data_IF_774714676039
#
_entry.id   IF_774714676039
#
_cell.length_a   1.000
_cell.length_b   1.000
_cell.length_c   1.000
_cell.angle_alpha   90.00
_cell.angle_beta   90.00
_cell.angle_gamma   90.00
#
_symmetry.space_group_name_H-M   'P 1'
#
loop_
_entity.id
_entity.type
_entity.pdbx_description
1 polymer ?
#
# COMPACT_ATOMS: atom_id res chain seq x y z
N UNK A 1 1.94 1.99 -12.51
CA UNK A 1 2.87 2.37 -11.08
C UNK A 1 4.20 1.94 -11.16
N UNK A 2 5.28 2.24 -11.09
CA UNK A 2 6.36 1.60 -10.70
C UNK A 2 7.01 1.29 -9.19
N UNK A 3 7.53 0.71 -9.00
CA UNK A 3 8.12 -0.45 -7.90
C UNK A 3 8.46 0.58 -6.78
N UNK A 4 9.38 1.66 -7.21
CA UNK A 4 9.39 3.07 -6.37
C UNK A 4 7.91 3.78 -5.98
N UNK A 5 7.32 4.39 -7.26
CA UNK A 5 6.15 4.59 -7.09
C UNK A 5 5.30 4.10 -5.78
N UNK A 6 5.22 2.75 -5.94
CA UNK A 6 4.48 1.75 -4.62
C UNK A 6 5.30 1.91 -3.70
N UNK A 7 6.66 1.71 -3.45
CA UNK A 7 6.95 2.26 -1.90
C UNK A 7 6.57 3.43 -1.48
N UNK A 8 7.01 4.24 -2.40
CA UNK A 8 6.09 5.65 -1.66
C UNK A 8 4.42 5.90 -1.62
N UNK A 9 3.99 5.28 -2.42
CA UNK A 9 2.87 5.13 -1.60
C UNK A 9 1.98 4.20 -0.45
N UNK A 10 2.97 3.20 -0.10
CA UNK A 10 2.75 2.48 1.34
C UNK A 10 3.76 3.36 2.59
N UNK A 11 4.60 3.78 2.34
CA UNK A 11 5.51 5.37 3.43
C UNK A 11 4.39 6.43 3.52
N UNK A 12 3.51 6.75 2.53
CA UNK A 12 2.56 7.80 2.87
C UNK A 12 1.53 7.29 3.53
N UNK A 13 0.85 6.07 2.93
CA UNK A 13 0.27 5.27 3.72
C UNK A 13 0.29 4.58 5.35
N UNK A 14 1.68 4.89 5.84
CA UNK A 14 2.03 4.44 6.83
C UNK A 14 2.35 2.79 7.08
N UNK A 15 2.47 2.58 5.71
CA UNK A 15 2.32 0.74 6.11
C UNK A 15 4.25 0.35 5.26
N UNK A 16 4.00 -0.64 6.39
CA UNK A 16 5.61 -1.39 5.76
C UNK A 16 5.27 -2.08 4.01
N UNK A 17 5.95 -2.92 3.89
CA UNK A 17 6.34 -3.56 2.50
C UNK A 17 4.98 -5.04 2.90
N UNK A 18 5.44 -5.32 3.83
CA UNK A 18 4.98 -6.49 4.66
C UNK A 18 3.19 -6.13 5.16
N UNK A 19 3.28 -4.76 5.53
CA UNK A 19 2.27 -4.44 5.89
C UNK A 19 1.07 -4.28 4.63
N UNK A 20 1.81 -4.26 3.41
CA UNK A 20 0.64 -3.39 2.46
C UNK A 20 0.80 -4.91 1.82
N UNK A 21 1.39 -5.89 1.98
CA UNK A 21 1.11 -7.41 1.31
C UNK A 21 0.02 -8.09 1.96
N UNK A 22 0.12 -7.97 3.38
CA UNK A 22 -1.23 -8.45 4.44
C UNK A 22 -2.40 -7.24 3.64
N UNK A 23 -2.55 -6.40 3.46
CA UNK A 23 -3.47 -5.40 3.28
C UNK A 23 -4.18 -5.75 1.80
N UNK A 24 -3.34 -5.90 0.75
CA UNK A 24 -3.73 -6.58 -0.38
C UNK A 24 -4.13 -7.76 -0.51
N UNK A 25 -3.93 -9.00 0.53
CA UNK A 25 -3.97 -10.25 0.32
C UNK A 25 -3.69 -11.11 -0.54
N UNK A 26 -1.57 -10.21 -0.85
CA UNK A 26 -0.83 -11.10 -1.21
C UNK A 26 0.29 -11.68 -0.16
N UNK A 27 0.83 -12.69 -0.81
CA UNK A 27 2.07 -12.74 -0.35
C UNK A 27 3.37 -11.63 0.06
N UNK A 28 4.16 -11.72 0.52
CA UNK A 28 5.46 -10.91 1.03
C UNK A 28 6.29 -11.16 -0.52
N UNK A 29 6.61 -11.77 -0.82
CA UNK A 29 7.25 -12.46 -2.43
C UNK A 29 6.62 -11.75 -3.39
N UNK A 30 5.48 -11.97 -4.29
CA UNK A 30 4.46 -10.90 -4.56
C UNK A 30 4.50 -9.10 -4.92
N UNK A 31 5.08 -8.49 -3.21
CA UNK A 31 5.29 -7.74 -3.12
C UNK A 31 6.62 -6.97 -3.22
N UNK A 32 7.54 -7.98 -3.24
CA UNK A 32 9.14 -7.36 -3.40
C UNK A 32 8.76 -7.66 -4.92
N UNK A 33 8.21 -8.73 -5.73
CA UNK A 33 8.45 -8.33 -7.12
C UNK A 33 7.70 -7.42 -7.38
N UNK A 34 6.77 -6.68 -7.16
CA UNK A 34 6.35 -5.56 -7.31
C UNK A 34 7.20 -4.03 -7.11
N UNK A 35 7.71 -4.69 -5.91
CA UNK A 35 8.71 -3.33 -5.87
C UNK A 35 9.69 -3.34 -6.34
N UNK A 36 10.32 -4.59 -7.08
CA UNK A 36 11.67 -4.59 -7.63
C UNK A 36 11.76 -4.59 -9.22
N UNK A 37 10.08 -4.26 -9.74
CA UNK A 37 9.65 -4.46 -10.95
C UNK A 37 9.86 -5.26 -11.90
N UNK A 38 10.24 -6.84 -11.24
CA UNK A 38 10.29 -7.67 -11.41
C UNK A 38 8.89 -8.69 -12.30
N UNK A 39 7.87 -7.41 -11.57
CA UNK A 39 6.71 -8.15 -12.26
C UNK A 39 5.53 -7.06 -11.85
N UNK A 40 4.94 -6.82 -12.66
CA UNK A 40 3.68 -5.72 -13.20
C UNK A 40 2.92 -5.92 -11.97
N UNK A 41 2.48 -4.44 -11.76
CA UNK A 41 1.31 -4.11 -10.50
C UNK A 41 0.47 -4.53 -10.94
N UNK A 42 -1.02 -5.51 -11.11
CA UNK A 42 -2.27 -5.21 -11.70
C UNK A 42 -3.04 -4.20 -11.24
N UNK A 43 -3.72 -3.36 -12.26
CA UNK A 43 -4.27 -2.55 -12.32
C UNK A 43 -5.56 -1.86 -10.90
N UNK A 44 -5.98 -3.17 -11.17
CA UNK A 44 -7.49 -3.12 -9.44
C UNK A 44 -6.47 -2.48 -8.32
N UNK A 45 -4.92 -3.10 -8.22
CA UNK A 45 -4.66 -2.53 -7.05
C UNK A 45 -3.64 -1.27 -6.64
N UNK A 46 -3.38 -0.80 -8.15
CA UNK A 46 -2.92 0.37 -8.29
C UNK A 46 -4.12 1.55 -7.87
N UNK A 47 -5.26 0.80 -8.69
CA UNK A 47 -6.48 2.31 -8.18
C UNK A 47 -6.76 2.07 -7.18
N UNK A 48 -6.59 0.82 -6.00
CA UNK A 48 -7.22 0.80 -4.52
C UNK A 48 -6.21 2.04 -4.13
N UNK A 49 -4.65 1.53 -4.52
CA UNK A 49 -3.76 2.13 -3.34
C UNK A 49 -4.09 3.66 -3.91
N UNK A 50 -4.37 3.97 -4.97
CA UNK A 50 -4.55 5.53 -5.62
C UNK A 50 -5.88 5.83 -4.53
N UNK A 51 -6.91 4.87 -4.26
CA UNK A 51 -8.47 5.67 -3.53
C UNK A 51 -7.73 5.62 -1.92
N UNK A 52 -7.00 4.81 -1.38
CA UNK A 52 -6.42 4.70 -0.35
C UNK A 52 -5.63 6.34 0.26
N UNK A 53 -4.50 6.72 -0.79
CA UNK A 53 -4.41 7.99 -0.49
C UNK A 53 -4.51 9.51 -0.61
N UNK A 54 -5.98 9.19 -1.26
CA UNK A 54 -7.13 10.35 -1.30
C UNK A 54 -8.12 10.09 0.13
N UNK A 55 -8.23 8.98 0.23
CA UNK A 55 -9.35 8.59 1.43
C UNK A 55 -8.79 7.59 2.19
N UNK A 56 -7.88 7.99 3.48
CA UNK A 56 -7.28 6.86 4.30
C UNK A 56 -8.16 6.14 5.47
N UNK A 57 -9.75 6.39 5.44
CA UNK A 57 -10.32 6.02 6.11
C UNK A 57 -10.80 4.22 5.09
N UNK A 58 -9.79 4.26 4.06
CA UNK A 58 -10.02 2.97 3.75
C UNK A 58 -8.72 1.62 4.03
N UNK A 59 -7.99 2.22 4.49
CA UNK A 59 -7.01 1.35 4.88
C UNK A 59 -7.49 0.86 6.46
N UNK A 60 -8.19 1.61 7.33
CA UNK A 60 -8.48 1.74 8.73
C UNK A 60 -9.61 0.15 8.85
N UNK A 61 -10.62 0.66 7.16
CA UNK A 61 -12.09 -0.64 7.38
C UNK A 61 -11.35 -1.58 6.43
N UNK A 62 -9.96 -1.71 5.95
CA UNK A 62 -10.04 -2.73 5.06
C UNK A 62 -8.72 -3.85 6.14
N UNK A 63 -8.18 -2.79 7.11
CA UNK A 63 -6.88 -3.70 7.57
C UNK A 63 -7.55 -3.54 9.35
N UNK A 64 -8.26 -3.26 9.89
CA UNK A 64 -8.66 -2.55 11.31
C UNK A 64 -7.43 -2.07 11.86
N UNK A 65 -7.05 -1.14 11.36
CA UNK A 65 -5.62 -0.57 11.44
C UNK A 65 -6.30 0.80 11.98
N UNK A 66 -5.38 0.83 13.77
CA UNK A 66 -5.95 1.85 14.20
C UNK A 66 -4.77 3.01 13.38
N UNK A 67 -4.81 3.93 13.50
CA UNK A 67 -3.56 4.90 12.85
C UNK A 67 -2.40 5.28 14.01
N UNK A 68 -1.33 4.93 13.44
CA UNK A 68 -0.64 5.79 14.15
C UNK A 68 -0.82 7.19 13.67
N UNK A 69 -0.77 7.40 14.62
CA UNK A 69 -1.34 9.15 15.67
C UNK A 69 -1.03 10.25 13.80
N UNK A 70 -2.15 10.75 13.51
CA UNK A 70 -1.80 11.87 12.58
C UNK A 70 -0.46 13.02 12.48
N UNK A 71 0.20 13.22 11.90
CA UNK A 71 1.21 13.66 11.95
C UNK A 71 0.19 15.15 12.08
N UNK A 72 0.73 16.11 12.90
CA UNK A 72 0.18 17.39 13.20
C UNK A 72 0.85 18.45 12.43
N UNK A 73 -0.13 19.36 11.54
CA UNK A 73 0.82 20.35 11.04
C UNK A 73 -0.82 21.08 10.96
#
# INVERSE_FOLDING_TARGET
>A
MSGAALRAALDRLGLSQEGGARLLGVDGRTMRRWVAEERDIPPPVIRLLWAMERDRTLVEALHGFKPAAAAAA
#
